data_IF_255319349444
#
_entry.id   IF_255319349444
#
_cell.length_a   1.000
_cell.length_b   1.000
_cell.length_c   1.000
_cell.angle_alpha   90.00
_cell.angle_beta   90.00
_cell.angle_gamma   90.00
#
_symmetry.space_group_name_H-M   'P 1'
#
loop_
_entity.id
_entity.type
_entity.pdbx_description
1 polymer ?
#
# COMPACT_ATOMS: atom_id res chain seq x y z
N UNK A 1 -7.44 -9.02 -14.07
CA UNK A 1 -6.40 -9.84 -14.55
C UNK A 1 -6.37 -9.95 -15.51
N UNK A 2 -6.29 -10.00 -16.85
CA UNK A 2 -7.20 -10.47 -18.13
C UNK A 2 -5.86 -11.19 -18.99
N UNK A 3 -6.41 -12.63 -19.32
CA UNK A 3 -5.41 -13.43 -19.92
C UNK A 3 -6.38 -14.08 -21.09
N UNK A 4 -5.51 -14.12 -22.28
CA UNK A 4 -6.50 -14.98 -23.44
C UNK A 4 -5.71 -16.07 -23.40
N UNK A 5 -7.14 -17.08 -24.05
CA UNK A 5 -6.54 -18.64 -23.93
C UNK A 5 -7.74 -19.65 -25.30
N UNK A 6 -6.89 -20.11 -26.15
CA UNK A 6 -7.46 -20.23 -27.58
C UNK A 6 -8.17 -21.83 -27.57
N UNK A 7 -8.02 -22.56 -26.44
CA UNK A 7 -8.62 -23.94 -25.88
C UNK A 7 -9.17 -23.82 -24.76
N UNK A 8 -10.60 -24.39 -24.90
CA UNK A 8 -11.69 -24.59 -23.64
C UNK A 8 -11.12 -25.49 -22.80
N UNK A 9 -10.45 -26.89 -23.62
CA UNK A 9 -10.16 -28.15 -22.58
C UNK A 9 -8.46 -28.18 -21.85
N UNK A 10 -7.65 -27.19 -21.65
CA UNK A 10 -6.96 -27.05 -21.48
C UNK A 10 -6.86 -26.57 -19.58
N UNK A 11 -6.20 -27.64 -19.14
CA UNK A 11 -6.50 -27.21 -17.17
C UNK A 11 -5.08 -25.99 -17.00
N UNK A 12 -6.36 -25.37 -16.27
CA UNK A 12 -5.13 -23.98 -15.18
C UNK A 12 -5.18 -23.98 -14.05
N UNK A 13 -4.00 -23.53 -13.28
CA UNK A 13 -3.80 -23.60 -12.49
C UNK A 13 -3.28 -22.63 -12.31
N UNK A 14 -3.13 -21.99 -10.76
CA UNK A 14 -2.85 -20.07 -10.39
C UNK A 14 -2.24 -20.45 -9.36
N UNK A 15 -0.59 -19.93 -9.25
CA UNK A 15 0.36 -19.67 -8.14
C UNK A 15 0.33 -18.04 -8.01
N UNK A 16 0.32 -18.19 -6.58
CA UNK A 16 0.80 -16.64 -5.77
C UNK A 16 2.24 -17.05 -5.39
N UNK A 17 3.28 -16.20 -5.67
CA UNK A 17 4.53 -17.01 -4.57
C UNK A 17 4.81 -18.45 -4.64
N UNK A 18 4.96 -18.48 -5.42
CA UNK A 18 5.18 -20.60 -5.59
C UNK A 18 3.95 -21.28 -4.60
N UNK A 19 3.17 -20.52 -4.42
CA UNK A 19 1.58 -21.48 -3.41
C UNK A 19 0.89 -21.86 -4.38
N UNK A 20 0.37 -23.10 -4.67
CA UNK A 20 -0.67 -22.69 -5.44
C UNK A 20 -2.55 -22.10 -4.56
N UNK A 21 -2.91 -21.22 -5.54
CA UNK A 21 -4.24 -20.94 -5.21
C UNK A 21 -5.43 -21.18 -5.89
N UNK A 22 -5.37 -21.75 -6.76
CA UNK A 22 -6.45 -22.75 -7.54
C UNK A 22 -5.99 -23.75 -8.44
N UNK A 23 -5.95 -25.20 -7.88
CA UNK A 23 -6.01 -26.13 -8.56
C UNK A 23 -5.85 -26.30 -9.72
N UNK A 24 -5.95 -27.16 -10.31
CA UNK A 24 -5.75 -28.28 -11.71
C UNK A 24 -7.38 -27.88 -11.87
N UNK A 25 -8.08 -26.76 -13.07
CA UNK A 25 -9.14 -27.75 -13.46
C UNK A 25 -9.08 -26.51 -14.80
N UNK A 26 -9.93 -27.18 -15.66
CA UNK A 26 -10.58 -26.37 -16.17
C UNK A 26 -11.68 -25.11 -16.22
N UNK A 27 -12.18 -25.09 -15.33
CA UNK A 27 -12.92 -24.25 -14.62
C UNK A 27 -12.60 -22.97 -13.78
N UNK A 28 -11.37 -23.28 -13.72
CA UNK A 28 -9.94 -21.84 -13.33
C UNK A 28 -10.29 -20.88 -14.24
N UNK A 29 -10.48 -19.76 -13.26
CA UNK A 29 -11.11 -18.18 -13.97
C UNK A 29 -10.02 -17.98 -14.59
N UNK A 30 -9.92 -17.25 -15.75
CA UNK A 30 -8.60 -16.22 -16.25
C UNK A 30 -8.10 -15.30 -15.41
N UNK A 31 -9.50 -14.48 -14.91
CA UNK A 31 -9.54 -13.01 -13.98
C UNK A 31 -10.10 -13.49 -12.94
N UNK A 32 -9.46 -13.05 -11.07
CA UNK A 32 -10.08 -13.00 -10.36
C UNK A 32 -9.26 -11.67 -9.80
N UNK A 33 -10.24 -10.95 -9.03
CA UNK A 33 -9.79 -9.93 -8.21
C UNK A 33 -9.70 -10.66 -6.19
N UNK A 34 -8.74 -9.83 -5.54
CA UNK A 34 -8.39 -9.85 -4.39
C UNK A 34 -8.21 -9.08 -4.24
N UNK A 35 -8.44 -8.99 -2.46
CA UNK A 35 -8.07 -8.25 -1.90
C UNK A 35 -6.38 -7.98 -1.34
N UNK A 36 -5.59 -7.36 -1.61
CA UNK A 36 -4.06 -7.52 -1.12
C UNK A 36 -3.61 -6.42 -0.38
N UNK A 37 -3.07 -6.86 0.72
CA UNK A 37 -1.82 -6.77 1.63
C UNK A 37 -0.77 -5.88 0.78
N UNK A 38 -0.09 -4.71 1.80
CA UNK A 38 0.82 -4.23 0.89
C UNK A 38 2.03 -4.93 0.83
N UNK A 39 3.13 -5.56 -0.63
CA UNK A 39 3.47 -6.60 -0.91
C UNK A 39 3.81 -6.53 -2.05
N UNK A 40 4.90 -7.09 -2.65
CA UNK A 40 5.21 -7.41 -3.89
C UNK A 40 4.72 -9.34 -3.97
N UNK A 41 4.00 -9.41 -5.20
CA UNK A 41 3.22 -10.02 -5.51
C UNK A 41 3.61 -10.75 -6.99
N UNK A 42 4.00 -12.34 -7.28
CA UNK A 42 4.12 -12.82 -8.34
C UNK A 42 3.25 -13.76 -8.47
N UNK A 43 1.98 -13.56 -9.71
CA UNK A 43 1.19 -14.86 -9.94
C UNK A 43 1.91 -15.35 -11.28
N UNK A 44 1.72 -16.49 -11.39
CA UNK A 44 1.61 -17.51 -12.75
C UNK A 44 0.38 -18.33 -12.91
N UNK A 45 0.11 -17.90 -13.77
CA UNK A 45 -0.91 -19.07 -14.42
C UNK A 45 -0.21 -20.39 -15.32
N UNK A 46 -0.39 -21.37 -15.17
CA UNK A 46 0.22 -22.64 -15.80
C UNK A 46 -1.35 -22.99 -16.28
N UNK A 47 -0.45 -23.58 -17.28
CA UNK A 47 -1.95 -24.36 -18.46
C UNK A 47 -1.10 -25.60 -18.94
N UNK A 48 -2.01 -26.42 -19.03
CA UNK A 48 -1.59 -28.22 -19.15
C UNK A 48 -2.14 -28.53 -20.77
N UNK A 49 -2.87 -29.56 -21.58
CA UNK A 49 -3.18 -30.25 -21.88
C UNK A 49 -3.15 -31.23 -20.84
N UNK A 50 -4.51 -32.05 -20.73
CA UNK A 50 -5.33 -33.33 -20.42
C UNK A 50 -4.73 -34.10 -21.04
N UNK A 51 -4.74 -34.27 -21.95
CA UNK A 51 -3.80 -35.83 -22.84
C UNK A 51 -2.76 -35.47 -23.12
N UNK A 52 -1.89 -34.84 -22.96
CA UNK A 52 -0.54 -34.60 -23.38
C UNK A 52 -0.22 -33.21 -21.92
N UNK A 53 0.08 -33.86 -20.74
CA UNK A 53 0.96 -33.72 -20.04
C UNK A 53 1.97 -32.92 -19.41
N UNK A 54 3.11 -33.40 -20.50
CA UNK A 54 4.29 -32.98 -20.90
C UNK A 54 4.20 -31.59 -21.86
N UNK A 55 2.91 -31.17 -22.08
CA UNK A 55 3.25 -29.86 -22.80
C UNK A 55 2.47 -29.03 -22.00
N UNK A 56 3.10 -27.99 -21.64
CA UNK A 56 2.88 -26.96 -20.22
C UNK A 56 3.49 -25.57 -21.15
N UNK A 57 2.55 -24.22 -20.63
CA UNK A 57 3.31 -23.19 -20.97
C UNK A 57 2.57 -22.55 -19.50
N UNK A 58 3.31 -21.11 -18.97
CA UNK A 58 3.14 -20.83 -18.07
C UNK A 58 3.48 -18.86 -18.55
N UNK A 59 2.30 -18.09 -17.80
CA UNK A 59 2.07 -16.57 -18.03
C UNK A 59 2.73 -16.54 -16.33
N UNK A 60 3.90 -15.34 -16.39
CA UNK A 60 3.90 -14.61 -15.48
C UNK A 60 3.76 -13.30 -15.10
N UNK A 61 3.08 -12.90 -13.89
CA UNK A 61 2.56 -11.63 -13.81
C UNK A 61 3.24 -10.64 -12.20
N UNK A 62 3.64 -9.90 -12.36
CA UNK A 62 4.13 -9.12 -11.03
C UNK A 62 2.96 -7.64 -10.80
N UNK A 63 2.99 -7.85 -9.41
CA UNK A 63 2.17 -6.73 -8.70
C UNK A 63 2.84 -6.10 -7.42
N UNK A 64 3.18 -5.13 -6.95
CA UNK A 64 3.61 -4.49 -6.47
C UNK A 64 2.44 -3.66 -5.60
N UNK A 65 2.30 -3.93 -4.00
CA UNK A 65 1.22 -3.44 -3.68
C UNK A 65 1.20 -2.15 -2.63
N UNK A 66 1.75 -1.40 -2.65
CA UNK A 66 2.34 -0.10 -2.06
C UNK A 66 1.42 0.12 -0.50
N UNK A 67 1.90 -0.05 0.76
CA UNK A 67 1.38 0.51 1.87
C UNK A 67 0.62 1.73 2.10
N UNK A 68 -0.58 2.27 2.12
CA UNK A 68 -0.53 3.71 2.93
C UNK A 68 0.57 4.36 3.27
N UNK A 69 0.72 5.68 2.77
CA UNK A 69 1.62 6.31 3.84
C UNK A 69 1.15 6.56 5.51
N UNK A 70 2.27 6.73 6.05
CA UNK A 70 1.91 6.71 7.35
C UNK A 70 1.17 8.24 8.21
N UNK A 71 0.11 7.94 9.21
CA UNK A 71 -0.54 9.36 9.46
C UNK A 71 0.25 10.04 10.38
N UNK A 72 0.46 11.39 10.20
CA UNK A 72 1.44 12.02 10.72
C UNK A 72 0.17 12.32 12.16
N UNK A 73 1.69 12.43 12.93
CA UNK A 73 1.51 12.62 14.19
C UNK A 73 1.91 13.99 14.85
N UNK A 74 1.62 14.47 16.18
CA UNK A 74 2.34 15.55 16.95
C UNK A 74 2.75 15.04 18.09
N UNK A 75 3.97 15.35 18.34
CA UNK A 75 4.88 15.74 19.50
C UNK A 75 4.66 17.05 19.87
N UNK A 76 5.06 16.74 21.48
CA UNK A 76 5.11 18.09 21.82
C UNK A 76 6.54 18.38 23.21
N UNK A 77 6.80 19.11 23.08
CA UNK A 77 7.77 19.48 24.29
C UNK A 77 8.11 20.67 25.26
N UNK A 78 7.93 20.68 26.34
CA UNK A 78 8.00 21.68 27.37
C UNK A 78 9.18 22.06 27.44
N UNK A 79 8.99 23.41 26.91
CA UNK A 79 10.65 24.03 27.02
C UNK A 79 10.46 25.22 28.14
N UNK A 80 9.43 25.88 28.94
CA UNK A 80 9.24 26.28 30.17
C UNK A 80 8.10 26.68 30.94
N UNK A 81 8.30 26.75 32.14
CA UNK A 81 6.77 26.50 32.52
C UNK A 81 6.50 28.26 33.41
N UNK A 82 7.85 29.08 32.91
CA UNK A 82 7.28 30.44 33.38
C UNK A 82 8.01 31.31 32.83
N UNK A 83 8.17 31.89 31.83
CA UNK A 83 6.39 31.67 30.93
C UNK A 83 6.03 29.96 30.71
N UNK A 84 4.50 29.93 30.60
CA UNK A 84 4.66 28.77 30.21
C UNK A 84 5.09 28.49 28.31
N UNK A 85 5.89 27.42 28.04
CA UNK A 85 5.92 27.74 26.65
C UNK A 85 6.13 26.05 26.22
N UNK A 86 5.85 26.12 25.24
CA UNK A 86 5.54 24.45 24.36
C UNK A 86 5.70 24.26 23.02
N UNK A 87 7.11 23.55 22.78
CA UNK A 87 7.19 23.59 21.11
C UNK A 87 6.24 21.97 20.79
N UNK A 88 5.46 22.18 19.64
CA UNK A 88 4.66 21.63 19.07
C UNK A 88 5.66 20.87 17.52
N UNK A 89 5.77 19.70 16.98
CA UNK A 89 6.40 19.42 16.18
C UNK A 89 5.42 18.31 15.49
N UNK A 90 5.40 18.48 14.18
CA UNK A 90 4.53 17.49 13.51
C UNK A 90 5.15 16.30 12.61
N UNK A 91 4.97 15.05 12.34
CA UNK A 91 5.84 14.39 11.66
C UNK A 91 5.71 14.77 10.53
N UNK A 92 6.65 13.76 9.26
CA UNK A 92 6.74 14.16 7.89
C UNK A 92 7.89 14.66 7.52
N UNK A 93 8.17 14.91 5.94
CA UNK A 93 9.19 15.53 5.51
C UNK A 93 9.23 17.04 5.56
N UNK A 94 10.31 17.36 5.67
CA UNK A 94 10.01 19.08 5.97
C UNK A 94 9.92 20.23 4.53
N UNK A 95 9.49 19.06 3.42
CA UNK A 95 9.56 19.25 2.20
C UNK A 95 7.45 19.59 2.34
N UNK A 96 6.89 19.22 3.22
CA UNK A 96 5.15 19.46 3.48
C UNK A 96 4.84 20.69 3.88
N UNK A 97 4.17 20.65 3.22
CA UNK A 97 3.03 22.21 3.95
C UNK A 97 2.32 22.04 5.43
N UNK A 98 2.43 23.02 6.34
CA UNK A 98 2.12 22.19 7.55
C UNK A 98 1.01 23.55 8.15
N UNK A 99 0.31 23.73 8.45
CA UNK A 99 -0.78 24.86 8.90
C UNK A 99 -1.93 24.15 10.14
N UNK A 100 -0.94 24.86 11.40
CA UNK A 100 -1.72 24.74 13.19
C UNK A 100 -3.48 25.14 12.87
N UNK A 101 -3.72 24.72 13.90
CA UNK A 101 -5.32 25.26 14.29
C UNK A 101 -5.24 26.46 15.08
N UNK A 102 -4.02 27.11 15.18
CA UNK A 102 -3.99 28.52 15.95
C UNK A 102 -3.86 29.17 14.89
N UNK A 103 -3.83 28.72 13.34
CA UNK A 103 -3.19 30.14 11.75
C UNK A 103 -1.70 29.58 11.97
N UNK A 104 -0.72 28.93 12.89
CA UNK A 104 0.42 29.38 12.81
C UNK A 104 1.11 28.45 11.75
N UNK A 105 2.10 28.06 10.76
CA UNK A 105 2.87 27.57 9.97
C UNK A 105 4.19 26.66 9.96
N UNK A 106 4.09 25.95 9.39
CA UNK A 106 5.95 25.04 9.64
C UNK A 106 5.68 23.88 10.58
N UNK A 107 6.63 23.06 10.26
CA UNK A 107 6.75 22.03 10.68
C UNK A 107 6.82 21.98 12.64
N UNK A 108 7.11 22.46 12.99
CA UNK A 108 7.18 23.05 14.44
C UNK A 108 6.77 24.48 14.78
N UNK A 109 5.93 24.57 15.50
CA UNK A 109 5.50 25.50 16.26
C UNK A 109 5.78 25.90 17.58
N UNK A 110 5.76 26.93 18.63
CA UNK A 110 5.99 27.45 19.22
C UNK A 110 4.71 27.99 20.07
N UNK A 111 4.12 27.31 21.04
CA UNK A 111 2.34 28.34 21.78
C UNK A 111 3.11 28.16 23.10
N UNK A 112 2.03 29.43 23.38
CA UNK A 112 2.27 29.38 25.17
C UNK A 112 1.10 29.45 25.67
N UNK A 113 0.13 28.59 25.38
CA UNK A 113 -0.86 28.20 25.55
C UNK A 113 -1.37 26.95 25.37
N UNK A 114 -1.46 25.90 26.68
CA UNK A 114 -1.88 24.39 26.53
C UNK A 114 -3.50 24.30 26.09
N UNK A 115 -3.72 23.08 25.17
CA UNK A 115 -5.26 22.92 24.43
C UNK A 115 -4.88 21.86 23.44
N UNK A 116 -6.22 21.02 23.26
CA UNK A 116 -6.23 20.77 21.51
C UNK A 116 -5.54 21.55 20.37
N UNK A 117 -4.54 21.01 20.36
CA UNK A 117 -3.72 21.46 18.44
C UNK A 117 -3.64 20.37 17.68
N UNK A 118 -4.61 20.86 16.63
CA UNK A 118 -4.34 20.26 15.17
C UNK A 118 -3.59 20.73 14.42
N UNK A 119 -3.04 19.88 13.51
CA UNK A 119 -2.07 19.80 12.36
C UNK A 119 -2.87 19.28 10.60
N UNK A 120 -2.61 20.76 9.63
CA UNK A 120 -3.58 19.87 8.64
C UNK A 120 -1.94 19.96 7.91
N UNK A 121 -1.55 18.55 7.34
CA UNK A 121 -0.17 18.63 6.36
C UNK A 121 -0.65 17.90 5.24
N UNK A 122 -0.27 18.88 4.42
CA UNK A 122 -0.06 18.80 2.77
C UNK A 122 1.15 18.23 2.00
N UNK A 123 0.85 17.16 1.57
CA UNK A 123 2.26 16.58 0.87
C UNK A 123 2.08 17.40 -0.38
N UNK A 124 3.16 18.17 -0.29
CA UNK A 124 4.02 18.65 -1.99
C UNK A 124 3.98 17.08 -2.79
N UNK A 125 3.15 16.38 -3.58
CA UNK A 125 3.49 15.45 -4.36
C UNK A 125 4.43 15.76 -5.38
N UNK A 126 5.20 15.46 -5.51
CA UNK A 126 6.48 15.28 -6.82
C UNK A 126 5.83 14.44 -7.80
#
# INVERSE_FOLDING_TARGET
ISATLADPRVLRQWTRNNTVIYNWSIHTPLEFEEHLEAGDYVYVLNVRDPQDPECMGSAVMEFSVTPPPEQPYIRFDVLDCTPYRVRLSASGSDQHSYTWSNGMVGRTIEVSEGGPYRVRVIADNG
#
